data_IF_495735005867
#
_entry.id   IF_495735005867
#
_cell.length_a   1.000
_cell.length_b   1.000
_cell.length_c   1.000
_cell.angle_alpha   90.00
_cell.angle_beta   90.00
_cell.angle_gamma   90.00
#
_symmetry.space_group_name_H-M   'P 1'
#
loop_
_entity.id
_entity.type
_entity.pdbx_description
1 polymer ?
#
# COMPACT_ATOMS: atom_id res chain seq x y z
N UNK A 1 14.53 41.40 30.19
CA UNK A 1 14.41 40.45 29.92
C UNK A 1 13.79 39.71 28.94
N UNK A 2 13.20 39.97 27.96
CA UNK A 2 12.88 39.40 26.63
C UNK A 2 14.29 39.27 25.53
N UNK A 3 15.06 39.38 26.02
CA UNK A 3 16.35 38.90 25.42
C UNK A 3 16.38 37.29 25.35
N UNK A 4 16.55 36.98 26.40
CA UNK A 4 16.61 35.53 27.05
C UNK A 4 15.62 34.62 26.69
N UNK A 5 14.30 35.12 26.54
CA UNK A 5 13.53 34.53 25.98
C UNK A 5 13.29 34.25 24.15
N UNK A 6 13.80 35.23 23.52
CA UNK A 6 13.78 34.74 22.11
C UNK A 6 15.46 33.84 21.88
N UNK A 7 16.01 34.21 22.46
CA UNK A 7 17.34 33.47 22.29
C UNK A 7 16.86 31.91 23.23
N UNK A 8 16.32 31.42 24.08
CA UNK A 8 15.66 30.38 24.21
C UNK A 8 14.70 29.90 22.81
N UNK A 9 13.69 30.68 22.12
CA UNK A 9 13.21 30.03 21.43
C UNK A 9 13.88 30.28 20.34
N UNK A 10 14.94 30.10 20.09
CA UNK A 10 15.55 30.17 18.14
C UNK A 10 16.12 28.55 18.87
N UNK A 11 17.18 28.74 19.89
CA UNK A 11 17.67 27.21 20.21
C UNK A 11 16.64 26.37 20.16
N UNK A 12 15.57 26.23 20.66
CA UNK A 12 14.54 25.16 21.03
C UNK A 12 14.00 25.33 19.38
N UNK A 13 13.94 26.09 18.45
CA UNK A 13 13.87 25.75 16.98
C UNK A 13 14.90 25.23 15.96
N UNK A 14 16.20 25.38 16.36
CA UNK A 14 17.38 24.62 16.05
C UNK A 14 17.49 23.37 16.19
N UNK A 15 17.06 22.87 17.87
CA UNK A 15 17.61 21.66 18.04
C UNK A 15 15.91 20.74 17.27
N UNK A 16 14.66 21.26 17.33
CA UNK A 16 13.61 20.23 16.63
C UNK A 16 14.33 19.98 14.76
N UNK A 17 15.05 21.46 14.44
CA UNK A 17 15.05 21.27 13.06
C UNK A 17 16.51 19.88 12.83
N UNK A 18 17.03 19.96 13.80
CA UNK A 18 18.64 18.81 13.83
C UNK A 18 18.21 17.52 13.84
N UNK A 19 16.78 17.57 14.41
CA UNK A 19 15.89 15.67 14.71
C UNK A 19 15.70 15.22 13.28
N UNK A 20 15.96 15.59 12.13
CA UNK A 20 15.68 15.13 11.11
C UNK A 20 16.05 13.94 11.10
N UNK A 21 15.39 13.04 10.60
CA UNK A 21 15.45 11.26 10.86
C UNK A 21 16.60 10.68 9.86
N UNK A 22 17.49 10.55 10.02
CA UNK A 22 18.61 9.70 9.11
C UNK A 22 17.43 8.77 8.93
N UNK A 23 17.33 8.12 7.38
CA UNK A 23 17.04 7.11 6.82
C UNK A 23 18.04 6.26 6.99
N UNK A 24 18.29 5.48 7.52
CA UNK A 24 19.30 4.13 7.78
C UNK A 24 19.36 4.08 5.73
N UNK A 25 21.04 3.50 5.75
CA UNK A 25 20.98 3.20 4.34
C UNK A 25 20.12 1.91 4.10
N UNK A 26 19.44 1.45 3.14
CA UNK A 26 18.63 0.42 2.71
C UNK A 26 19.67 -0.77 2.41
N UNK A 27 19.98 -1.71 3.20
CA UNK A 27 20.71 -2.88 3.25
C UNK A 27 20.77 -3.36 2.15
N UNK A 28 21.96 -3.71 1.83
CA UNK A 28 22.36 -4.79 0.30
C UNK A 28 21.32 -5.14 -0.12
N UNK A 29 20.95 -4.97 -1.24
CA UNK A 29 20.05 -5.17 -2.39
C UNK A 29 20.09 -7.39 -2.70
N UNK A 30 20.12 -8.00 -1.20
CA UNK A 30 20.00 -9.23 -1.01
C UNK A 30 18.81 -9.99 -0.73
N UNK A 31 17.81 -8.87 -0.05
CA UNK A 31 16.43 -9.17 0.98
C UNK A 31 15.63 -8.05 0.89
N UNK A 32 15.31 -7.43 -0.27
CA UNK A 32 14.64 -6.54 -1.15
C UNK A 32 13.36 -7.51 -1.16
N UNK A 33 12.59 -8.35 -0.77
CA UNK A 33 11.39 -8.88 -1.40
C UNK A 33 10.35 -8.45 -0.94
N UNK A 34 9.59 -8.31 -1.76
CA UNK A 34 8.69 -7.96 -2.12
C UNK A 34 7.44 -8.44 -1.59
N UNK A 35 6.78 -9.29 -0.15
CA UNK A 35 5.67 -10.08 -0.11
C UNK A 35 3.76 -9.88 -0.35
N UNK A 36 3.19 -10.02 -1.01
CA UNK A 36 1.95 -9.46 -0.81
C UNK A 36 0.72 -10.20 0.43
N UNK A 37 -0.61 -10.25 0.01
CA UNK A 37 -1.46 -10.25 1.64
C UNK A 37 -1.45 -11.88 1.17
N UNK A 38 -1.14 -12.44 0.27
CA UNK A 38 -1.30 -13.83 0.31
C UNK A 38 -0.38 -14.37 -0.19
N UNK A 39 0.59 -13.94 0.24
CA UNK A 39 1.96 -14.58 0.50
C UNK A 39 3.29 -14.76 -0.59
N UNK A 40 2.66 -14.56 -1.75
CA UNK A 40 3.68 -14.29 -2.93
C UNK A 40 4.65 -13.67 -2.72
N UNK A 41 6.01 -13.98 -2.97
CA UNK A 41 7.11 -13.14 -2.77
C UNK A 41 7.41 -12.42 -4.59
N UNK A 42 8.29 -11.03 -4.82
CA UNK A 42 8.53 -10.78 -5.94
C UNK A 42 9.99 -10.02 -5.62
N UNK A 43 11.13 -10.26 -6.67
CA UNK A 43 11.83 -9.52 -6.76
C UNK A 43 11.89 -8.37 -7.22
N UNK A 44 12.55 -7.24 -6.84
CA UNK A 44 12.76 -5.63 -7.51
C UNK A 44 13.91 -6.03 -8.46
N UNK A 45 13.17 -4.95 -9.58
CA UNK A 45 14.27 -4.96 -10.47
C UNK A 45 14.23 -3.14 -11.13
N UNK A 46 15.89 -2.72 -11.03
CA UNK A 46 15.83 -1.49 -11.51
C UNK A 46 15.89 -1.51 -12.99
N UNK A 47 14.76 -0.50 -13.73
CA UNK A 47 14.66 -0.57 -15.13
C UNK A 47 14.68 1.60 -15.72
N UNK A 48 15.58 1.74 -15.75
CA UNK A 48 16.05 3.63 -15.69
C UNK A 48 15.92 3.95 -14.50
N UNK A 49 15.27 4.91 -14.19
CA UNK A 49 15.79 5.51 -12.70
C UNK A 49 14.47 4.75 -11.93
N UNK A 50 13.57 3.71 -12.17
CA UNK A 50 12.42 3.66 -11.53
C UNK A 50 12.37 2.24 -10.86
N UNK A 51 12.14 1.33 -9.87
CA UNK A 51 12.23 -0.18 -9.22
C UNK A 51 10.64 -0.44 -9.56
N UNK A 52 11.11 -2.05 -10.06
CA UNK A 52 9.92 -2.23 -10.66
C UNK A 52 9.88 -4.00 -10.15
N UNK A 53 8.35 -4.93 -10.07
CA UNK A 53 8.64 -6.37 -9.98
C UNK A 53 9.31 -6.70 -11.22
N UNK A 54 9.92 -7.65 -10.76
CA UNK A 54 10.26 -8.71 -12.02
C UNK A 54 9.22 -9.54 -12.92
N UNK A 55 8.27 -9.79 -12.30
CA UNK A 55 7.34 -10.48 -12.45
C UNK A 55 5.66 -9.77 -12.35
N UNK A 56 4.43 -10.16 -12.75
CA UNK A 56 3.29 -9.78 -12.37
C UNK A 56 2.62 -9.76 -11.02
N UNK A 57 1.67 -8.84 -10.30
CA UNK A 57 1.42 -9.20 -9.44
C UNK A 57 0.11 -10.24 -8.89
N UNK A 58 0.39 -11.70 -8.56
CA UNK A 58 -0.64 -12.63 -8.62
C UNK A 58 -1.91 -12.73 -7.42
N UNK A 59 -1.53 -11.63 -6.76
CA UNK A 59 -2.91 -11.61 -5.48
C UNK A 59 -4.26 -11.90 -6.38
N UNK A 60 -4.53 -12.90 -4.95
CA UNK A 60 -6.20 -13.52 -5.16
C UNK A 60 -7.20 -12.81 -4.18
N UNK A 61 -6.95 -12.08 -3.83
CA UNK A 61 -7.55 -11.20 -2.48
C UNK A 61 -7.49 -9.73 -2.67
N UNK A 62 -8.30 -9.00 -2.26
CA UNK A 62 -9.07 -7.28 -2.44
C UNK A 62 -7.91 -7.17 -0.86
N UNK A 63 -7.95 -6.05 -0.10
CA UNK A 63 -7.73 -5.42 0.37
C UNK A 63 -8.76 -5.73 1.42
N UNK A 64 -10.24 -6.10 1.26
CA UNK A 64 -10.96 -5.79 2.24
C UNK A 64 -11.36 -7.75 2.34
N UNK A 65 -10.72 -8.54 1.73
CA UNK A 65 -10.43 -10.04 2.24
C UNK A 65 -11.23 -10.42 1.11
N UNK A 66 -12.04 -9.82 -0.09
CA UNK A 66 -12.82 -10.57 -1.18
C UNK A 66 -11.95 -10.99 -2.04
N UNK A 67 -12.53 -12.23 -2.42
CA UNK A 67 -11.61 -12.70 -3.58
C UNK A 67 -11.63 -12.16 -4.95
N UNK A 68 -10.48 -12.00 -5.50
CA UNK A 68 -10.38 -11.59 -7.06
C UNK A 68 -10.93 -12.77 -7.81
N UNK A 69 -12.06 -12.82 -8.41
CA UNK A 69 -12.77 -13.50 -8.99
C UNK A 69 -11.98 -13.68 -10.33
N UNK A 70 -11.07 -13.78 -10.70
CA UNK A 70 -10.29 -13.79 -11.85
C UNK A 70 -11.48 -15.07 -13.05
N UNK A 71 -12.19 -14.17 -13.86
CA UNK A 71 -13.36 -14.55 -14.61
C UNK A 71 -12.71 -15.46 -15.65
N UNK A 72 -12.57 -16.82 -15.37
CA UNK A 72 -12.28 -18.11 -16.40
C UNK A 72 -13.70 -18.36 -16.38
N UNK A 73 -14.92 -17.50 -17.03
CA UNK A 73 -16.40 -18.42 -17.24
C UNK A 73 -16.20 -20.22 -18.15
N UNK A 74 -16.94 -21.02 -17.50
CA UNK A 74 -18.10 -20.83 -17.71
C UNK A 74 -19.34 -20.97 -16.92
N UNK A 75 -20.89 -20.38 -17.11
CA UNK A 75 -21.63 -20.56 -16.45
C UNK A 75 -22.34 -19.84 -14.97
N UNK A 76 -23.05 -19.06 -14.91
CA UNK A 76 -23.79 -18.17 -14.12
C UNK A 76 -22.66 -18.12 -12.35
N UNK A 77 -22.37 -16.87 -12.28
CA UNK A 77 -22.99 -16.32 -11.18
C UNK A 77 -23.20 -14.76 -12.04
N UNK A 78 -24.74 -13.94 -11.27
CA UNK A 78 -24.90 -12.76 -11.61
C UNK A 78 -24.09 -11.87 -11.49
N UNK A 79 -24.05 -10.94 -12.21
CA UNK A 79 -23.80 -9.20 -11.73
C UNK A 79 -24.29 -9.04 -10.82
N UNK A 80 -23.43 -8.85 -9.66
CA UNK A 80 -23.84 -7.89 -8.65
C UNK A 80 -22.36 -7.17 -8.79
N UNK A 81 -22.34 -6.38 -9.10
CA UNK A 81 -21.08 -5.06 -9.04
C UNK A 81 -22.07 -4.15 -8.54
N UNK A 82 -22.65 -4.56 -6.80
CA UNK A 82 -23.52 -3.34 -6.19
C UNK A 82 -22.38 -3.28 -4.91
N UNK A 83 -22.13 -2.11 -5.56
CA UNK A 83 -21.36 -1.44 -5.21
C UNK A 83 -22.07 0.06 -4.61
N UNK A 84 -23.83 -0.02 -4.50
CA UNK A 84 -24.24 1.27 -4.23
C UNK A 84 -25.35 0.47 -3.32
N UNK A 85 -25.64 1.36 -1.96
CA UNK A 85 -26.30 0.89 -0.44
C UNK A 85 -27.69 1.94 -1.50
N UNK A 86 -28.57 0.93 -0.96
CA UNK A 86 -30.23 1.15 -1.21
C UNK A 86 -30.57 0.75 -3.05
N UNK A 87 -31.25 -0.26 -2.95
CA UNK A 87 -32.63 -0.69 -3.30
C UNK A 87 -32.71 -2.15 -3.85
N UNK A 88 -33.23 -3.02 -3.06
CA UNK A 88 -34.67 -3.67 -2.91
C UNK A 88 -34.14 -4.96 -3.78
N UNK A 89 -34.39 -5.90 -2.85
CA UNK A 89 -35.55 -7.06 -3.08
C UNK A 89 -36.08 -7.61 -3.72
N UNK A 90 -35.39 -9.14 -4.43
CA UNK A 90 -35.77 -10.21 -4.51
C UNK A 90 -35.50 -10.47 -6.13
N UNK A 91 -35.02 -11.62 -5.51
CA UNK A 91 -35.50 -12.06 -7.18
C UNK A 91 -34.74 -14.04 -6.64
N UNK A 92 -35.46 -14.83 -5.69
CA UNK A 92 -35.95 -16.18 -6.20
C UNK A 92 -36.07 -16.64 -7.75
N UNK A 93 -35.39 -17.31 -7.94
CA UNK A 93 -35.58 -18.50 -8.92
C UNK A 93 -35.22 -19.85 -8.64
N UNK A 94 -36.63 -21.04 -8.99
CA UNK A 94 -36.25 -22.09 -9.14
C UNK A 94 -35.53 -23.08 -9.41
#
# INVERSE_FOLDING_TARGET
MIKRLNILLILLIVIITHFACKKDPAGSNDDLIITDIDGNTYTPVIIGDQEWMAENLKVTHYRNGDAIVVSFFPILILMSCDNDSDDLEGLTFT
#
